data_IF_402613564177
#
_entry.id   IF_402613564177
#
_cell.length_a   1.000
_cell.length_b   1.000
_cell.length_c   1.000
_cell.angle_alpha   90.00
_cell.angle_beta   90.00
_cell.angle_gamma   90.00
#
_symmetry.space_group_name_H-M   'P 1'
#
loop_
_entity.id
_entity.type
_entity.pdbx_description
1 polymer ?
#
# COMPACT_ATOMS: atom_id res chain seq x y z
N UNK A 1 -6.54 44.80 15.25
CA UNK A 1 -5.65 43.89 14.27
C UNK A 1 -5.80 42.72 14.62
N UNK A 2 -6.48 41.94 13.79
CA UNK A 2 -6.71 40.44 14.37
C UNK A 2 -5.28 39.58 13.93
N UNK A 3 -4.93 39.13 15.08
CA UNK A 3 -3.81 38.07 15.53
C UNK A 3 -3.75 36.84 14.30
N UNK A 4 -2.66 36.34 14.01
CA UNK A 4 -2.18 35.39 12.88
C UNK A 4 -1.69 34.41 13.45
N UNK A 5 -2.17 33.53 13.22
CA UNK A 5 -1.11 31.87 14.21
C UNK A 5 -0.72 31.01 12.86
N UNK A 6 0.74 30.68 13.16
CA UNK A 6 1.02 29.85 12.32
C UNK A 6 1.33 28.10 13.23
N UNK A 7 0.86 27.30 12.29
CA UNK A 7 1.04 25.88 13.11
C UNK A 7 1.55 24.86 11.48
N UNK A 8 2.13 23.69 12.33
CA UNK A 8 2.03 22.48 11.17
C UNK A 8 1.17 21.64 11.55
N UNK A 9 1.14 20.44 10.35
CA UNK A 9 0.39 18.99 10.75
C UNK A 9 0.59 17.98 9.57
N UNK A 10 0.88 16.95 9.37
CA UNK A 10 0.91 15.64 9.01
C UNK A 10 -0.46 15.23 8.45
N UNK A 11 -0.10 15.07 7.12
CA UNK A 11 -0.55 14.35 6.19
C UNK A 11 -0.21 13.38 5.95
N UNK A 12 -1.30 12.28 5.67
CA UNK A 12 -1.36 11.41 5.20
C UNK A 12 -0.87 10.75 3.84
N UNK A 13 0.30 10.07 3.00
CA UNK A 13 0.41 9.85 2.10
C UNK A 13 -0.91 9.25 1.11
N UNK A 14 -1.70 8.77 1.64
CA UNK A 14 -3.07 8.22 1.15
C UNK A 14 -3.80 9.21 0.01
N UNK A 15 -3.66 10.24 1.00
CA UNK A 15 -4.56 11.48 0.59
C UNK A 15 -4.34 11.59 -0.76
N UNK A 16 -2.89 11.40 -1.18
CA UNK A 16 -2.46 11.46 -2.47
C UNK A 16 -2.52 10.42 -3.35
N UNK A 17 -3.02 9.79 -3.13
CA UNK A 17 -3.09 8.11 -3.84
C UNK A 17 -3.82 8.56 -5.01
N UNK A 18 -4.18 8.58 -6.34
CA UNK A 18 -4.22 8.57 -7.55
C UNK A 18 -5.49 8.04 -7.83
N UNK A 19 -6.70 8.20 -9.07
CA UNK A 19 -7.28 7.77 -9.12
C UNK A 19 -6.53 6.29 -10.60
N UNK A 20 -5.85 7.46 -11.05
CA UNK A 20 -5.09 6.52 -12.08
C UNK A 20 -3.96 5.30 -11.85
N UNK A 21 -4.11 5.02 -10.78
CA UNK A 21 -3.08 4.33 -9.86
C UNK A 21 -3.44 3.03 -10.10
N UNK A 22 -4.88 2.80 -10.70
CA UNK A 22 -4.92 1.46 -11.46
C UNK A 22 -4.17 0.50 -12.31
N UNK A 23 -3.69 -0.87 -12.17
CA UNK A 23 -3.17 -1.19 -12.82
C UNK A 23 -3.68 -2.58 -13.18
N UNK A 24 -3.44 -2.72 -14.71
CA UNK A 24 -3.42 -4.67 -15.23
C UNK A 24 -2.60 -5.22 -14.72
N UNK A 25 -2.35 -6.50 -14.70
CA UNK A 25 -2.00 -7.84 -13.96
C UNK A 25 0.10 -7.73 -14.67
N UNK A 26 -0.40 -7.55 -16.38
CA UNK A 26 0.93 -7.75 -17.17
C UNK A 26 1.52 -6.38 -16.57
N UNK A 27 0.89 -4.96 -17.01
CA UNK A 27 1.66 -3.93 -16.22
C UNK A 27 2.79 -4.12 -15.03
N UNK A 28 1.67 -4.80 -14.41
CA UNK A 28 2.04 -4.76 -12.80
C UNK A 28 3.52 -5.91 -12.33
N UNK A 29 3.25 -6.67 -13.20
CA UNK A 29 4.09 -7.61 -13.37
C UNK A 29 5.77 -7.06 -13.93
N UNK A 30 5.58 -6.45 -15.36
CA UNK A 30 6.22 -5.43 -16.20
C UNK A 30 6.86 -4.45 -15.15
N UNK A 31 6.74 -4.04 -14.76
CA UNK A 31 7.14 -2.67 -13.83
C UNK A 31 7.56 -3.21 -12.57
N UNK A 32 6.97 -4.56 -11.85
CA UNK A 32 7.90 -4.81 -10.89
C UNK A 32 9.57 -5.39 -11.43
N UNK A 33 9.50 -5.84 -12.34
CA UNK A 33 10.65 -6.56 -12.59
C UNK A 33 11.55 -5.44 -13.07
N UNK A 34 11.21 -4.43 -13.60
CA UNK A 34 11.96 -3.32 -14.57
C UNK A 34 12.70 -2.73 -13.03
N UNK A 35 12.22 -2.59 -11.93
CA UNK A 35 12.58 -1.80 -10.50
C UNK A 35 13.73 -2.86 -9.98
N UNK A 36 14.86 -1.91 -9.50
CA UNK A 36 16.13 -2.65 -8.94
C UNK A 36 15.46 -2.92 -8.03
N UNK A 37 16.11 -4.33 -6.99
CA UNK A 37 15.86 -4.78 -5.88
C UNK A 37 16.07 -3.83 -4.42
N UNK A 38 16.74 -3.09 -4.78
CA UNK A 38 17.16 -1.84 -3.70
C UNK A 38 16.23 -0.91 -3.55
N UNK A 39 15.36 -1.12 -4.19
CA UNK A 39 14.02 -0.30 -4.16
C UNK A 39 12.83 -0.99 -4.04
N UNK A 40 12.77 -2.00 -2.89
CA UNK A 40 12.11 -3.02 -2.59
C UNK A 40 12.08 -3.25 -1.37
N UNK A 41 11.24 -2.21 -0.68
CA UNK A 41 11.21 -2.12 1.18
C UNK A 41 10.31 -2.80 1.43
N UNK A 42 10.35 -3.56 2.83
CA UNK A 42 9.72 -4.30 3.82
C UNK A 42 9.22 -3.96 4.80
N UNK A 43 8.38 -3.92 5.29
CA UNK A 43 7.65 -3.73 7.27
C UNK A 43 6.15 -5.23 7.22
N UNK A 44 6.86 -5.41 8.59
CA UNK A 44 6.03 -6.45 9.21
C UNK A 44 5.36 -5.35 10.38
N UNK A 45 3.82 -5.86 10.24
CA UNK A 45 2.54 -5.03 11.38
C UNK A 45 2.35 -6.41 11.71
N UNK A 46 2.89 -6.58 12.93
CA UNK A 46 2.10 -7.71 13.64
C UNK A 46 0.86 -7.61 14.55
N UNK A 47 0.45 -6.32 14.77
CA UNK A 47 -0.56 -6.15 15.21
C UNK A 47 -2.07 -6.52 14.51
N UNK A 48 -1.94 -5.81 13.28
CA UNK A 48 -2.81 -6.42 12.05
C UNK A 48 -3.26 -7.37 11.59
N UNK A 49 -4.93 -7.45 11.90
CA UNK A 49 -4.96 -8.86 11.65
C UNK A 49 -6.27 -8.53 10.03
N UNK A 50 -6.17 -9.80 9.44
CA UNK A 50 -7.21 -9.10 8.11
C UNK A 50 -8.32 -10.31 8.45
N UNK A 51 -9.42 -10.18 8.95
CA UNK A 51 -10.34 -10.91 9.37
C UNK A 51 -11.14 -11.38 8.00
N UNK A 52 -11.84 -10.14 7.63
CA UNK A 52 -12.97 -10.15 6.23
C UNK A 52 -12.12 -9.61 5.02
N UNK A 53 -11.47 -10.53 4.54
CA UNK A 53 -10.75 -9.79 3.03
C UNK A 53 -11.86 -9.70 2.07
N UNK A 54 -13.16 -9.97 2.38
CA UNK A 54 -13.88 -9.14 1.04
C UNK A 54 -14.40 -7.82 1.24
N UNK A 55 -14.75 -7.88 2.80
CA UNK A 55 -14.42 -6.19 3.19
C UNK A 55 -13.37 -4.85 2.98
N UNK A 56 -12.24 -5.80 3.06
CA UNK A 56 -10.86 -5.19 2.85
C UNK A 56 -10.26 -4.74 1.54
N UNK A 57 -11.21 -5.59 0.59
CA UNK A 57 -11.23 -5.43 -0.78
C UNK A 57 -12.04 -4.50 -1.53
N UNK A 58 -13.01 -4.65 -0.85
CA UNK A 58 -14.24 -3.60 -1.10
C UNK A 58 -13.70 -1.86 -0.44
N UNK A 59 -13.35 -1.95 0.53
CA UNK A 59 -12.72 -0.54 0.80
C UNK A 59 -11.88 -0.04 0.37
N UNK A 60 -10.80 -0.65 0.52
CA UNK A 60 -9.60 -0.21 -0.18
C UNK A 60 -9.64 0.43 -1.61
N UNK A 61 -10.17 0.30 -2.36
CA UNK A 61 -10.65 1.25 -3.81
C UNK A 61 -10.80 2.87 -3.17
N UNK A 62 -12.17 2.74 -2.00
CA UNK A 62 -12.29 4.55 -2.15
C UNK A 62 -10.69 5.26 -1.34
N UNK A 63 -10.10 4.91 -1.21
CA UNK A 63 -8.27 5.19 -1.35
C UNK A 63 -7.52 5.38 -2.08
N UNK A 64 -8.29 4.57 -3.51
CA UNK A 64 -7.33 4.67 -4.75
C UNK A 64 -6.29 3.63 -4.24
N UNK A 65 -6.44 2.71 -3.24
CA UNK A 65 -5.40 1.16 -3.50
C UNK A 65 -6.53 0.49 -4.05
N UNK A 66 -5.06 0.03 -5.38
CA UNK A 66 -6.19 -0.98 -6.29
C UNK A 66 -5.69 -2.98 -6.40
N UNK A 67 -6.74 -3.67 -6.13
CA UNK A 67 -6.36 -4.98 -6.09
C UNK A 67 -6.01 -5.29 -7.29
N UNK A 68 -4.80 -6.13 -7.77
CA UNK A 68 -4.26 -6.96 -8.97
C UNK A 68 -4.84 -8.27 -9.03
N UNK A 69 -4.24 -8.73 -8.18
CA UNK A 69 -4.30 -10.54 -7.91
C UNK A 69 -4.03 -11.13 -6.26
N UNK A 70 -4.49 -12.39 -6.35
CA UNK A 70 -4.28 -12.97 -4.76
C UNK A 70 -3.86 -14.28 -5.41
N UNK A 71 -2.86 -14.88 -4.89
CA UNK A 71 -2.55 -16.00 -4.45
C UNK A 71 -2.29 -16.48 -3.26
N UNK A 72 -2.06 -18.28 -2.90
CA UNK A 72 -1.58 -18.95 -1.77
C UNK A 72 -0.50 -18.82 -2.08
N UNK A 73 0.37 -18.93 -1.00
CA UNK A 73 1.64 -19.47 -0.92
C UNK A 73 2.09 -20.25 0.89
N UNK A 74 1.85 -21.52 0.51
CA UNK A 74 1.89 -22.41 1.74
C UNK A 74 0.59 -22.50 2.65
N UNK A 75 0.61 -21.96 3.73
CA UNK A 75 -0.85 -21.38 4.58
C UNK A 75 -1.03 -19.80 4.25
N UNK A 76 -0.26 -19.10 4.08
CA UNK A 76 -0.79 -17.37 3.70
C UNK A 76 -1.46 -17.32 2.32
N UNK A 77 -1.73 -16.19 2.34
CA UNK A 77 -2.42 -15.47 1.76
C UNK A 77 -1.68 -14.25 1.26
N UNK A 78 -1.19 -14.19 -0.30
CA UNK A 78 -0.68 -12.72 -0.94
C UNK A 78 -1.49 -12.43 -1.85
N UNK A 79 -1.42 -10.95 -1.11
CA UNK A 79 -2.46 -9.93 -2.38
C UNK A 79 -1.46 -8.57 -3.04
N UNK A 80 -1.59 -8.96 -4.14
CA UNK A 80 -1.07 -7.32 -5.16
C UNK A 80 -1.98 -6.15 -5.00
N UNK A 81 -1.29 -5.40 -4.69
CA UNK A 81 -2.33 -4.18 -5.15
C UNK A 81 -1.35 -3.12 -5.96
N UNK A 82 -1.69 -2.03 -6.28
CA UNK A 82 -1.17 -1.09 -6.70
C UNK A 82 -1.39 0.46 -6.63
N UNK A 83 -0.83 1.56 -6.55
CA UNK A 83 -0.73 2.82 -6.17
C UNK A 83 -0.23 3.51 -6.98
N UNK A 84 -0.62 5.03 -6.84
CA UNK A 84 0.18 5.78 -7.56
C UNK A 84 0.25 7.17 -7.30
N UNK A 85 0.82 7.86 -7.25
CA UNK A 85 1.28 9.15 -6.38
C UNK A 85 1.41 10.33 -7.37
N UNK A 86 1.32 11.97 -7.04
CA UNK A 86 1.14 12.58 -8.01
C UNK A 86 2.57 12.95 -8.80
N UNK A 87 2.71 12.94 -10.17
CA UNK A 87 4.02 12.95 -10.87
C UNK A 87 4.33 11.17 -11.46
N UNK A 88 3.46 10.81 -11.36
CA UNK A 88 2.96 9.15 -11.90
C UNK A 88 3.87 8.45 -11.40
N UNK A 89 4.34 8.49 -9.83
CA UNK A 89 5.41 7.89 -9.43
C UNK A 89 4.16 6.02 -8.61
N UNK A 90 4.68 5.01 -9.46
CA UNK A 90 3.93 3.65 -8.78
C UNK A 90 4.63 3.18 -7.32
N UNK A 91 3.57 2.72 -6.39
CA UNK A 91 3.80 1.77 -5.63
C UNK A 91 3.27 0.50 -6.35
N UNK A 92 4.11 -0.61 -5.89
CA UNK A 92 3.52 -1.95 -6.08
C UNK A 92 3.98 -2.51 -5.20
N UNK A 93 2.58 -3.63 -4.74
CA UNK A 93 2.62 -3.84 -3.13
C UNK A 93 2.33 -5.44 -3.29
N UNK A 94 2.73 -6.17 -2.28
CA UNK A 94 2.81 -7.39 -1.88
C UNK A 94 2.57 -7.09 -0.68
N UNK A 95 1.33 -7.84 -0.32
CA UNK A 95 0.54 -8.01 1.37
C UNK A 95 0.49 -9.24 1.18
N UNK A 96 0.97 -9.73 2.37
CA UNK A 96 1.36 -11.57 2.86
C UNK A 96 0.75 -11.83 4.29
N UNK A 97 -0.15 -12.27 4.40
CA UNK A 97 -0.85 -12.32 5.86
C UNK A 97 -1.69 -13.97 5.53
N UNK A 98 -1.55 -14.19 6.86
CA UNK A 98 -2.53 -15.55 7.61
C UNK A 98 -4.18 -14.88 7.44
N UNK A 99 -4.94 -15.42 6.83
CA UNK A 99 -5.89 -14.58 7.51
C UNK A 99 -6.87 -15.25 8.51
N UNK A 100 -7.42 -14.34 8.96
CA UNK A 100 -7.59 -14.32 10.95
C UNK A 100 -6.96 -14.63 11.72
N UNK A 101 -5.49 -14.41 11.73
CA UNK A 101 -4.16 -14.22 12.07
C UNK A 101 -3.62 -12.47 12.41
N UNK A 102 -3.13 -12.38 13.28
CA UNK A 102 -2.46 -11.25 13.65
C UNK A 102 -1.39 -11.65 12.24
N UNK A 103 -0.46 -10.31 12.04
CA UNK A 103 0.71 -10.71 10.96
C UNK A 103 0.50 -10.29 10.08
N UNK A 104 0.63 -8.98 9.15
CA UNK A 104 0.67 -8.47 7.86
C UNK A 104 2.33 -8.23 7.44
N UNK A 105 3.27 -8.75 6.66
CA UNK A 105 3.92 -8.12 6.21
C UNK A 105 3.46 -7.89 4.69
N UNK A 106 4.06 -6.31 4.52
CA UNK A 106 4.03 -5.49 3.28
C UNK A 106 5.45 -5.18 2.64
N UNK A 107 5.49 -5.57 1.98
CA UNK A 107 6.47 -5.19 0.83
C UNK A 107 6.52 -4.46 -0.47
N UNK A 108 7.28 -3.13 -0.78
CA UNK A 108 6.98 -2.40 -1.65
C UNK A 108 7.53 -2.44 -2.54
N UNK A 109 7.70 -2.19 -4.27
CA UNK A 109 9.11 -1.50 -4.96
C UNK A 109 8.06 -0.18 -5.58
N UNK A 110 9.17 0.68 -5.09
CA UNK A 110 8.52 1.85 -6.31
C UNK A 110 9.87 2.51 -6.57
N UNK A 111 9.80 3.88 -7.69
CA UNK A 111 10.96 4.21 -8.09
C UNK A 111 11.92 5.49 -6.96
N UNK A 112 11.10 5.31 -5.56
CA UNK A 112 10.77 6.68 -4.71
C UNK A 112 10.99 5.96 -3.21
N UNK A 113 11.96 4.71 -2.86
CA UNK A 113 11.89 4.37 -2.17
C UNK A 113 12.23 4.88 -0.49
N UNK A 114 12.62 6.13 -0.53
CA UNK A 114 12.55 7.47 0.76
C UNK A 114 11.12 7.64 0.92
N UNK A 115 10.50 7.35 0.44
CA UNK A 115 8.51 7.53 0.70
C UNK A 115 7.96 6.17 1.37
N UNK A 116 8.92 5.42 1.79
CA UNK A 116 8.51 3.87 1.62
C UNK A 116 7.70 4.32 3.12
N UNK A 117 8.51 4.57 4.50
CA UNK A 117 7.98 4.97 5.75
C UNK A 117 6.52 6.07 5.82
N UNK A 118 6.26 6.54 5.19
CA UNK A 118 5.24 7.20 4.80
C UNK A 118 4.20 6.17 3.92
N UNK A 119 4.49 5.75 3.25
CA UNK A 119 3.46 4.85 2.26
C UNK A 119 2.82 3.55 3.40
N UNK A 120 3.64 3.07 4.27
CA UNK A 120 3.65 1.97 5.17
C UNK A 120 2.62 2.74 6.42
N UNK A 121 2.97 3.69 7.11
CA UNK A 121 1.92 4.90 7.79
C UNK A 121 0.60 4.77 7.54
N UNK A 122 0.54 5.13 5.70
CA UNK A 122 -0.74 4.93 5.59
C UNK A 122 -1.42 3.67 5.11
N UNK A 123 -0.85 2.61 4.84
CA UNK A 123 -1.49 1.21 4.71
C UNK A 123 -1.69 1.18 6.13
N UNK A 124 -0.81 0.90 7.51
CA UNK A 124 -1.28 1.15 8.61
C UNK A 124 -2.77 1.35 8.74
N UNK A 125 -3.25 2.57 8.81
CA UNK A 125 -3.90 2.88 9.19
C UNK A 125 -5.12 2.67 7.67
N UNK A 126 -5.02 2.21 6.70
CA UNK A 126 -5.72 1.60 6.02
C UNK A 126 -6.42 0.73 6.29
N UNK A 127 -5.59 -0.95 6.40
CA UNK A 127 -5.62 -1.81 7.30
C UNK A 127 -6.01 -2.42 8.33
N UNK A 128 -5.69 -1.22 9.61
CA UNK A 128 -6.48 -1.12 10.74
C UNK A 128 -8.08 -0.65 10.48
N UNK A 129 -8.90 -1.55 10.82
CA UNK A 129 -10.28 -1.55 11.26
C UNK A 129 -10.66 -0.94 12.53
#
# INVERSE_FOLDING_TARGET
MSQVWYFNDKISLHVFFTEDGRMKRANFLETWRSLPDSNEITRDFPGIVVSNVEATLDRLPASNTFFIAKRKHANQDVFYFSVKIPRGIPFLIELTTVVNNPGVKIAIKTPSPETAPLFFEAMETLLKD
#
